data_IF_209906817642
#
_entry.id   IF_209906817642
#
_cell.length_a   1.000
_cell.length_b   1.000
_cell.length_c   1.000
_cell.angle_alpha   90.00
_cell.angle_beta   90.00
_cell.angle_gamma   90.00
#
_symmetry.space_group_name_H-M   'P 1'
#
loop_
_entity.id
_entity.type
_entity.pdbx_description
1 polymer ?
#
# COMPACT_ATOMS: atom_id res chain seq x y z
N UNK A 1 -25.75 9.32 -16.00
CA UNK A 1 -24.67 9.08 -14.83
C UNK A 1 -23.88 7.93 -14.25
N UNK A 2 -24.46 6.63 -14.28
CA UNK A 2 -23.81 5.66 -13.74
C UNK A 2 -22.30 5.30 -14.41
N UNK A 3 -21.90 6.15 -15.76
CA UNK A 3 -20.55 5.96 -17.01
C UNK A 3 -19.60 6.28 -15.85
N UNK A 4 -19.85 7.63 -15.31
CA UNK A 4 -18.89 8.38 -15.19
C UNK A 4 -18.63 7.84 -13.58
N UNK A 5 -19.39 7.07 -12.43
CA UNK A 5 -19.06 6.76 -11.16
C UNK A 5 -18.03 5.42 -11.64
N UNK A 6 -18.96 4.43 -12.68
CA UNK A 6 -17.81 3.54 -12.81
C UNK A 6 -16.15 3.76 -12.98
N UNK A 7 -16.21 5.06 -14.30
CA UNK A 7 -15.08 5.26 -14.36
C UNK A 7 -14.18 5.71 -13.21
N UNK A 8 -14.90 6.44 -12.64
CA UNK A 8 -13.95 6.83 -11.20
C UNK A 8 -13.66 6.31 -10.45
N UNK A 9 -14.76 4.81 -10.11
CA UNK A 9 -14.12 4.01 -9.31
C UNK A 9 -13.09 2.90 -9.81
N UNK A 10 -13.16 2.79 -10.91
CA UNK A 10 -11.96 2.02 -12.32
C UNK A 10 -10.81 2.52 -11.74
N UNK A 11 -10.40 3.99 -11.68
CA UNK A 11 -9.40 5.02 -11.55
C UNK A 11 -9.15 4.99 -10.16
N UNK A 12 -9.43 4.86 -9.08
CA UNK A 12 -9.24 4.99 -7.99
C UNK A 12 -8.85 3.44 -7.79
N UNK A 13 -9.12 2.26 -7.98
CA UNK A 13 -8.91 0.81 -8.37
C UNK A 13 -7.73 0.58 -8.66
N UNK A 14 -6.87 1.95 -10.05
CA UNK A 14 -6.00 1.76 -10.37
C UNK A 14 -4.67 2.32 -9.88
N UNK A 15 -4.92 3.55 -9.32
CA UNK A 15 -4.47 4.65 -8.44
C UNK A 15 -3.41 3.43 -7.25
N UNK A 16 -5.02 2.63 -6.79
CA UNK A 16 -4.91 2.02 -5.18
C UNK A 16 -3.58 0.74 -5.58
N UNK A 17 -3.48 0.03 -6.65
CA UNK A 17 -2.59 -0.79 -6.99
C UNK A 17 -1.50 0.12 -7.64
N UNK A 18 -0.87 0.93 -8.05
CA UNK A 18 -0.12 1.81 -8.56
C UNK A 18 1.04 1.80 -7.06
N UNK A 19 -0.43 2.68 -5.86
CA UNK A 19 0.32 3.35 -4.60
C UNK A 19 0.98 2.31 -4.40
N UNK A 20 0.02 0.96 -4.09
CA UNK A 20 0.80 -0.43 -3.31
C UNK A 20 2.05 -0.87 -4.29
N UNK A 21 2.62 -0.79 -5.20
CA UNK A 21 3.91 -1.63 -6.16
C UNK A 21 4.72 -0.46 -5.85
N UNK A 22 4.75 0.42 -6.18
CA UNK A 22 5.19 2.19 -5.54
C UNK A 22 5.87 2.47 -4.17
N UNK A 23 5.13 1.62 -3.09
CA UNK A 23 5.61 1.38 -2.06
C UNK A 23 6.24 0.46 -1.51
N UNK A 24 6.29 -0.54 -1.89
CA UNK A 24 7.03 -1.86 -2.20
C UNK A 24 8.64 -1.64 -2.71
N UNK A 25 8.32 -1.08 -3.41
CA UNK A 25 10.07 -0.74 -4.59
C UNK A 25 10.55 0.44 -4.02
N UNK A 26 9.71 1.41 -3.07
CA UNK A 26 10.37 2.82 -1.91
C UNK A 26 10.67 1.84 -0.88
N UNK A 27 10.09 0.89 -0.48
CA UNK A 27 10.90 0.19 1.11
C UNK A 27 11.86 -0.46 0.86
N UNK A 28 11.87 -1.11 -0.71
CA UNK A 28 13.50 -1.74 -1.44
C UNK A 28 14.45 -0.64 -1.33
N UNK A 29 14.29 0.49 -1.72
CA UNK A 29 15.43 1.80 -2.01
C UNK A 29 15.70 3.01 -0.65
N UNK A 30 14.43 2.68 0.19
CA UNK A 30 14.47 3.51 1.40
C UNK A 30 14.98 3.06 2.52
N UNK A 31 15.72 2.70 2.97
CA UNK A 31 15.96 1.93 4.19
C UNK A 31 15.51 2.90 5.32
N UNK A 32 14.57 3.42 5.54
CA UNK A 32 14.18 4.57 6.02
C UNK A 32 13.76 3.54 7.57
N UNK A 33 14.44 3.81 9.10
CA UNK A 33 13.92 3.30 9.77
C UNK A 33 12.77 3.47 10.25
N UNK A 34 11.99 2.39 9.94
CA UNK A 34 10.29 2.54 10.09
C UNK A 34 9.32 2.38 9.45
N UNK A 35 9.79 2.38 7.98
CA UNK A 35 8.71 1.80 6.73
C UNK A 35 8.69 0.18 7.21
N UNK A 36 9.90 -0.18 6.84
CA UNK A 36 9.76 -2.12 7.13
C UNK A 36 8.80 -1.98 8.67
N UNK A 37 8.33 -1.56 9.76
CA UNK A 37 7.88 -1.51 10.74
C UNK A 37 6.10 -1.89 10.34
N UNK A 38 5.85 -0.67 9.57
CA UNK A 38 4.84 0.05 9.23
C UNK A 38 4.56 -1.35 7.87
N UNK A 39 5.19 -1.67 7.11
CA UNK A 39 4.66 -3.05 6.52
C UNK A 39 4.72 -4.47 6.80
N UNK A 40 5.68 -4.30 7.66
CA UNK A 40 5.32 -5.57 8.73
C UNK A 40 3.78 -5.61 10.03
N UNK A 41 3.65 -4.67 10.34
CA UNK A 41 2.57 -4.37 10.80
C UNK A 41 1.29 -4.41 9.71
N UNK A 42 1.18 -3.94 8.43
CA UNK A 42 0.29 -3.48 7.78
C UNK A 42 0.12 -5.44 6.91
N UNK A 43 1.27 -5.85 7.13
CA UNK A 43 1.20 -7.75 6.47
C UNK A 43 0.80 -8.83 7.67
N UNK A 44 1.54 -8.14 8.73
CA UNK A 44 1.50 -9.24 10.20
C UNK A 44 0.60 -9.15 10.68
N UNK A 45 -0.41 -7.63 11.30
CA UNK A 45 -0.80 -7.12 12.10
C UNK A 45 0.34 -6.76 13.40
N UNK A 46 -0.67 -6.67 14.77
CA UNK A 46 -0.39 -5.81 15.66
C UNK A 46 0.67 -7.38 16.32
N UNK A 47 0.24 -8.01 16.25
CA UNK A 47 1.08 -9.12 17.12
C UNK A 47 2.15 -10.09 16.26
N UNK A 48 2.65 -9.52 15.18
CA UNK A 48 4.33 -10.69 14.58
C UNK A 48 5.34 -9.82 14.83
N UNK A 49 5.63 -8.90 16.30
CA UNK A 49 6.70 -8.46 16.45
C UNK A 49 6.96 -8.68 17.88
N UNK A 50 6.51 -9.43 18.61
CA UNK A 50 7.23 -9.84 19.79
C UNK A 50 7.68 -11.40 19.96
N UNK A 51 8.90 -11.45 19.68
CA UNK A 51 9.68 -11.91 19.63
C UNK A 51 11.53 -11.05 20.01
#
# INVERSE_FOLDING_TARGET
MFGKRAAFWGAVAGVSILSHVALEIAADKLPFLGLSRLVAYIHRGPTGGAQ
#
